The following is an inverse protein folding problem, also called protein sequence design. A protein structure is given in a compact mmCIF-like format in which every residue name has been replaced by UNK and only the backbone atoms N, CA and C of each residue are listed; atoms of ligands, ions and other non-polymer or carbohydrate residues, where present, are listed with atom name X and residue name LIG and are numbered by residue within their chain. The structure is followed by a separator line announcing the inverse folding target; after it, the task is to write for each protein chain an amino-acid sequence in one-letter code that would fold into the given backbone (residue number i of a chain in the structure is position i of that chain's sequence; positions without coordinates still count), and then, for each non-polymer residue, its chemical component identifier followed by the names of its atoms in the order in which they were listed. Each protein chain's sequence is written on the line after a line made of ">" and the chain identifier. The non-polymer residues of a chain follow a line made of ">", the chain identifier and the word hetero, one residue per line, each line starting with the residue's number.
data_IF_041939777660
#
_entry.id   IF_041939777660
#
_cell.length_a   1.000
_cell.length_b   1.000
_cell.length_c   1.000
_cell.angle_alpha   90.00
_cell.angle_beta   90.00
_cell.angle_gamma   90.00
#
_symmetry.space_group_name_H-M   'P 1'
#
loop_
_entity.id
_entity.type
_entity.pdbx_description
1 polymer ?
#
# COMPACT_ATOMS: atom_id res chain seq x y z
N UNK A 1 -2.97 -18.39 21.58
CA UNK A 1 -4.26 -18.24 20.76
C UNK A 1 -3.35 -19.09 18.94
N UNK A 2 -4.13 -19.88 19.28
CA UNK A 2 -3.75 -20.81 17.70
C UNK A 2 -4.29 -19.78 16.98
N UNK A 3 -3.70 -19.45 15.93
CA UNK A 3 -4.46 -19.08 14.90
C UNK A 3 -5.00 -19.74 13.83
N UNK A 4 -6.45 -19.51 13.66
CA UNK A 4 -7.36 -20.72 12.46
C UNK A 4 -6.78 -20.08 11.30
N UNK A 5 -6.05 -21.34 10.24
CA UNK A 5 -5.79 -20.55 9.03
C UNK A 5 -6.76 -21.51 7.92
N UNK A 6 -7.81 -20.62 7.37
CA UNK A 6 -8.73 -21.09 6.49
C UNK A 6 -7.68 -21.01 5.18
N UNK A 7 -7.45 -22.45 4.63
CA UNK A 7 -7.33 -22.64 3.30
C UNK A 7 -8.07 -22.18 2.40
N UNK A 8 -7.61 -21.42 1.20
CA UNK A 8 -8.38 -20.42 -0.07
C UNK A 8 -7.69 -21.33 -0.84
N UNK A 9 -6.79 -21.82 -1.17
CA UNK A 9 -6.26 -22.61 -1.86
C UNK A 9 -5.13 -23.55 -2.31
N UNK A 10 -5.23 -24.41 -2.74
CA UNK A 10 -4.58 -25.81 -2.34
C UNK A 10 -4.28 -26.17 -4.21
N UNK A 11 -2.35 -25.97 -4.42
CA UNK A 11 -2.18 -26.29 -6.03
C UNK A 11 -1.26 -27.77 -5.30
N UNK A 12 -1.83 -28.55 -5.78
CA UNK A 12 -0.66 -29.86 -6.32
C UNK A 12 0.16 -29.39 -7.15
N UNK A 13 0.88 -29.08 -7.12
CA UNK A 13 1.95 -29.09 -8.97
C UNK A 13 2.55 -30.33 -8.76
N UNK A 14 2.57 -31.15 -10.00
CA UNK A 14 3.21 -32.06 -10.32
C UNK A 14 4.52 -32.91 -10.01
N UNK A 15 5.15 -31.59 -10.05
CA UNK A 15 6.40 -31.33 -9.54
C UNK A 15 6.76 -31.41 -8.27
N UNK A 16 6.39 -31.89 -7.31
CA UNK A 16 6.15 -31.71 -5.85
C UNK A 16 6.57 -30.45 -5.26
N UNK A 17 6.12 -29.59 -5.69
CA UNK A 17 6.39 -27.87 -5.34
C UNK A 17 5.08 -27.52 -5.24
N UNK A 18 3.51 -28.51 -4.49
CA UNK A 18 2.34 -27.86 -4.36
C UNK A 18 3.01 -27.08 -2.55
N UNK A 19 2.28 -26.14 -3.13
CA UNK A 19 1.48 -25.19 -1.84
C UNK A 19 0.25 -24.64 -1.36
N UNK A 20 -0.27 -24.35 -0.24
CA UNK A 20 -1.46 -24.43 0.28
C UNK A 20 -1.17 -22.71 0.68
N UNK A 21 -1.79 -22.21 -0.20
CA UNK A 21 -2.42 -20.66 0.37
C UNK A 21 -3.76 -20.66 1.41
N UNK A 22 -3.08 -19.63 2.28
CA UNK A 22 -4.64 -19.81 3.35
C UNK A 22 -4.44 -18.59 4.08
N UNK A 23 -5.91 -17.78 4.87
CA UNK A 23 -6.14 -16.69 5.41
C UNK A 23 -6.31 -16.71 6.85
N UNK A 24 -5.69 -16.04 7.47
CA UNK A 24 -6.18 -15.92 8.74
C UNK A 24 -7.88 -15.28 9.22
N UNK A 25 -7.94 -15.07 10.55
CA UNK A 25 -9.20 -14.28 10.87
C UNK A 25 -8.87 -12.78 10.72
N UNK A 26 -7.82 -12.39 11.14
CA UNK A 26 -6.61 -11.32 10.91
C UNK A 26 -6.56 -10.77 9.31
N UNK A 27 -7.08 -11.57 8.63
CA UNK A 27 -6.80 -10.97 6.77
C UNK A 27 -5.36 -11.46 6.40
N UNK A 28 -4.54 -11.87 7.49
CA UNK A 28 -3.25 -12.40 6.70
C UNK A 28 -2.96 -13.48 6.03
N UNK A 29 -2.39 -13.00 5.21
CA UNK A 29 -2.06 -14.36 3.81
C UNK A 29 -0.88 -14.97 4.39
N UNK A 30 -0.88 -16.57 4.40
CA UNK A 30 0.10 -17.90 4.97
C UNK A 30 -0.18 -18.29 3.26
N UNK A 31 1.17 -18.99 3.28
CA UNK A 31 1.77 -20.12 2.16
C UNK A 31 2.61 -21.46 2.99
N UNK A 32 2.03 -22.95 2.68
CA UNK A 32 2.41 -23.45 3.67
C UNK A 32 2.52 -23.20 5.27
N UNK A 33 1.25 -22.24 5.73
CA UNK A 33 1.26 -21.56 7.27
C UNK A 33 2.53 -20.89 7.62
N UNK A 34 3.19 -20.61 6.49
CA UNK A 34 4.04 -19.59 6.85
C UNK A 34 3.39 -18.13 6.30
N UNK A 35 3.68 -17.21 6.97
CA UNK A 35 3.46 -15.83 6.90
C UNK A 35 3.56 -15.10 5.60
N UNK A 36 3.13 -14.56 5.00
CA UNK A 36 3.33 -14.53 3.78
C UNK A 36 3.35 -12.63 4.10
N UNK A 37 4.31 -12.15 4.06
CA UNK A 37 4.83 -10.54 4.70
C UNK A 37 4.35 -9.62 3.38
N UNK A 38 2.65 -9.47 3.19
CA UNK A 38 2.39 -8.59 2.02
C UNK A 38 2.81 -6.95 2.79
N UNK A 39 3.41 -6.79 3.73
CA UNK A 39 3.94 -5.69 4.24
C UNK A 39 4.65 -5.23 3.05
N UNK A 40 4.06 -4.59 1.60
CA UNK A 40 4.83 -3.24 0.68
C UNK A 40 4.43 -2.01 1.81
N UNK A 41 5.36 -1.95 2.47
CA UNK A 41 5.63 -0.40 3.25
C UNK A 41 5.56 0.20 1.37
N UNK A 42 4.42 1.16 1.58
CA UNK A 42 4.69 2.30 0.44
C UNK A 42 4.94 3.38 1.00
N UNK A 43 6.83 3.24 1.32
CA UNK A 43 7.60 3.86 1.67
C UNK A 43 7.85 4.91 0.56
N UNK A 44 7.17 5.79 0.56
CA UNK A 44 7.04 7.02 -0.40
C UNK A 44 8.59 7.08 -0.74
N UNK A 45 9.19 6.91 -1.99
CA UNK A 45 10.22 7.62 -2.64
C UNK A 45 10.85 8.89 -1.71
N UNK A 46 11.84 9.55 -1.17
CA UNK A 46 12.14 10.72 -0.43
C UNK A 46 11.75 11.27 -1.64
N UNK A 47 12.26 11.35 -3.27
CA UNK A 47 11.54 12.76 -4.34
C UNK A 47 10.21 12.47 -4.19
N UNK A 48 9.18 11.67 -4.08
CA UNK A 48 7.76 11.90 -3.99
C UNK A 48 7.63 12.76 -2.88
N UNK A 49 8.06 12.51 -2.12
CA UNK A 49 7.94 13.79 -0.98
C UNK A 49 8.16 15.18 -1.06
N UNK A 50 9.68 15.05 -1.48
CA UNK A 50 9.90 16.60 -2.15
C UNK A 50 8.81 17.42 -3.37
N UNK A 51 8.01 16.32 -4.00
CA UNK A 51 7.82 16.42 -4.85
C UNK A 51 6.70 17.36 -4.61
N UNK A 52 5.42 16.39 -3.86
CA UNK A 52 4.43 16.89 -3.10
C UNK A 52 4.66 18.17 -2.16
N UNK A 53 5.71 18.18 -1.79
CA UNK A 53 5.94 19.88 -0.95
C UNK A 53 6.29 20.92 -2.18
N UNK A 54 6.41 20.72 -2.79
CA UNK A 54 6.66 21.67 -3.91
C UNK A 54 5.49 22.15 -5.15
N UNK A 55 4.51 20.79 -5.04
CA UNK A 55 3.43 20.80 -5.86
C UNK A 55 2.24 21.84 -4.52
N UNK A 56 2.39 21.53 -3.44
CA UNK A 56 1.68 22.16 -2.20
C UNK A 56 2.14 24.18 -2.28
N UNK A 57 3.65 24.33 -2.22
CA UNK A 57 3.67 25.27 -2.30
C UNK A 57 3.57 26.25 -3.67
N UNK A 58 3.35 25.70 -4.69
CA UNK A 58 2.96 26.18 -5.97
C UNK A 58 1.55 26.61 -5.76
N UNK A 59 0.81 25.91 -5.01
CA UNK A 59 -1.19 25.73 -4.80
C UNK A 59 -1.04 27.22 -3.79
N UNK A 60 -0.32 27.46 -2.89
CA UNK A 60 -0.74 28.55 -2.42
C UNK A 60 0.18 30.19 -2.82
N UNK A 61 0.99 29.88 -3.34
CA UNK A 61 1.76 30.70 -4.59
C UNK A 61 0.36 31.55 -5.58
N UNK A 62 -0.35 30.23 -6.18
CA UNK A 62 -1.92 30.41 -7.28
C UNK A 62 -2.38 31.35 -6.34
N UNK A 63 -3.15 30.74 -5.10
CA UNK A 63 -4.08 31.16 -4.03
C UNK A 63 -4.27 32.57 -4.53
N UNK A 64 -2.84 32.98 -3.59
CA UNK A 64 -2.13 34.74 -3.27
C UNK A 64 -2.54 35.79 -4.87
N UNK A 65 -1.67 34.58 -5.74
CA UNK A 65 -2.18 35.73 -7.07
C UNK A 65 -3.14 35.94 -7.41
N UNK A 66 -4.40 34.87 -7.47
CA UNK A 66 -5.89 35.05 -7.10
C UNK A 66 -6.47 35.81 -6.60
N UNK A 67 -6.26 35.85 -4.94
CA UNK A 67 -6.77 37.27 -4.06
C UNK A 67 -6.10 38.09 -4.47
N UNK A 68 -5.12 38.72 -5.01
CA UNK A 68 -4.62 40.05 -5.13
C UNK A 68 -5.29 40.04 -6.56
N UNK A 69 -5.64 39.68 -7.67
CA UNK A 69 -6.50 40.23 -8.58
C UNK A 69 -7.79 40.16 -8.28
N UNK A 70 -8.08 39.32 -7.47
CA UNK A 70 -9.72 39.69 -7.02
C UNK A 70 -9.66 41.42 -6.54
N UNK A 71 -8.55 41.30 -5.43
CA UNK A 71 -8.56 42.99 -4.72
C UNK A 71 -8.23 43.68 -5.59
N UNK A 72 -7.47 44.07 -6.70
CA UNK A 72 -7.42 44.82 -7.63
C UNK A 72 -8.54 45.37 -9.18
N UNK A 73 -9.42 44.36 -9.24
CA UNK A 73 -10.44 44.19 -9.81
C UNK A 73 -11.56 45.17 -8.84
#
# INVERSE_FOLDING_TARGET
>A
MKKDIQILFGAAAENGRGGEFGIDDDGQLYWNGKPVVTEKKVKLQWWVNCSAIAAAASTVIMAIVSVVDFIRC
#
